data_IF_751608814898
#
_entry.id   IF_751608814898
#
_cell.length_a   1.000
_cell.length_b   1.000
_cell.length_c   1.000
_cell.angle_alpha   90.00
_cell.angle_beta   90.00
_cell.angle_gamma   90.00
#
_symmetry.space_group_name_H-M   'P 1'
#
loop_
_entity.id
_entity.type
_entity.pdbx_description
1 polymer ?
#
# COMPACT_ATOMS: atom_id res chain seq x y z
N UNK A 1 78.66 22.82 30.81
CA UNK A 1 77.91 22.31 29.32
C UNK A 1 76.26 22.82 30.05
N UNK A 2 76.22 23.28 29.02
CA UNK A 2 74.02 23.91 28.71
C UNK A 2 73.63 22.94 27.78
N UNK A 3 72.88 22.25 28.28
CA UNK A 3 71.86 21.58 27.57
C UNK A 3 70.86 22.83 26.91
N UNK A 4 70.75 22.33 25.88
CA UNK A 4 69.51 23.26 24.82
C UNK A 4 68.44 22.44 25.20
N UNK A 5 67.43 22.40 25.36
CA UNK A 5 65.68 22.34 25.44
C UNK A 5 65.67 22.74 24.05
N UNK A 6 65.10 21.91 22.97
CA UNK A 6 64.13 21.94 22.21
C UNK A 6 62.80 21.76 22.61
N UNK A 7 62.05 22.89 22.56
CA UNK A 7 60.75 22.79 22.68
C UNK A 7 60.32 22.63 20.61
N UNK A 8 59.49 21.61 20.83
CA UNK A 8 59.09 20.97 19.92
C UNK A 8 57.64 21.94 19.46
N UNK A 9 57.28 22.64 19.11
CA UNK A 9 55.31 22.97 19.34
C UNK A 9 54.56 22.07 17.49
N UNK A 10 53.73 21.03 18.44
CA UNK A 10 53.35 20.43 17.04
C UNK A 10 52.06 21.82 17.21
N UNK A 11 51.99 21.98 15.44
CA UNK A 11 50.78 22.33 14.87
C UNK A 11 49.88 21.80 15.05
N UNK A 12 48.93 21.58 15.75
CA UNK A 12 47.88 20.39 15.38
C UNK A 12 46.94 21.45 14.43
N UNK A 13 47.05 20.96 12.90
CA UNK A 13 45.78 21.73 11.76
C UNK A 13 44.42 21.18 12.26
N UNK A 14 43.52 21.30 12.78
CA UNK A 14 42.36 21.40 12.67
C UNK A 14 41.48 21.55 11.42
N UNK A 15 41.45 20.74 10.88
CA UNK A 15 40.70 20.88 9.42
C UNK A 15 39.05 20.67 9.51
N UNK A 16 38.27 21.74 10.01
CA UNK A 16 36.91 22.08 9.76
C UNK A 16 36.66 22.13 8.17
N UNK A 17 35.42 20.70 8.23
CA UNK A 17 35.32 20.52 6.97
C UNK A 17 34.22 21.23 7.03
N UNK A 18 34.11 22.08 6.33
CA UNK A 18 32.81 22.94 5.66
C UNK A 18 32.03 22.06 4.78
N UNK A 19 31.21 21.41 5.54
CA UNK A 19 29.90 20.99 4.95
C UNK A 19 29.01 22.38 4.26
N UNK A 20 29.17 22.64 2.76
CA UNK A 20 28.29 23.38 2.19
C UNK A 20 26.85 22.79 1.97
N UNK A 21 26.10 23.26 3.12
CA UNK A 21 24.66 22.88 2.73
C UNK A 21 23.83 23.32 1.74
N UNK A 22 24.10 22.53 0.45
CA UNK A 22 23.05 23.09 -0.59
C UNK A 22 21.88 23.23 -0.30
N UNK A 23 20.88 24.35 -0.20
CA UNK A 23 19.41 24.37 -0.37
C UNK A 23 18.92 24.61 -1.76
N UNK A 24 18.08 24.26 -1.94
CA UNK A 24 16.86 24.18 -3.23
C UNK A 24 15.73 25.06 -2.34
N UNK A 25 15.37 26.13 -3.33
CA UNK A 25 13.95 26.64 -3.06
C UNK A 25 13.22 26.21 -4.28
N UNK A 26 12.17 25.58 -4.00
CA UNK A 26 10.65 25.33 -4.75
C UNK A 26 9.64 26.20 -4.67
N UNK A 27 9.01 27.16 -5.67
CA UNK A 27 8.27 27.77 -5.63
C UNK A 27 7.09 27.38 -6.48
N UNK A 28 5.80 27.41 -5.80
CA UNK A 28 4.29 26.86 -5.83
C UNK A 28 3.71 28.00 -6.67
N UNK A 29 3.49 28.23 -7.39
CA UNK A 29 2.55 29.17 -7.74
C UNK A 29 0.85 28.73 -8.27
N UNK A 30 0.58 28.19 -7.27
CA UNK A 30 -1.15 27.98 -7.04
C UNK A 30 -2.45 28.61 -7.60
N UNK A 31 -1.96 29.74 -7.43
CA UNK A 31 -2.52 30.73 -8.74
C UNK A 31 -2.32 30.94 -9.96
N UNK A 32 -1.61 30.09 -10.48
CA UNK A 32 -1.08 29.56 -11.95
C UNK A 32 -1.51 28.25 -12.61
N UNK A 33 -2.34 27.49 -11.85
CA UNK A 33 -3.30 26.64 -12.09
C UNK A 33 -4.09 26.48 -12.96
N UNK A 34 -3.89 25.37 -14.17
CA UNK A 34 -5.23 25.83 -15.18
C UNK A 34 -5.49 24.25 -15.80
N UNK A 35 -4.65 23.36 -14.96
CA UNK A 35 -5.93 21.59 -15.11
C UNK A 35 -6.49 21.90 -13.76
N UNK A 36 -7.16 20.96 -13.80
CA UNK A 36 -7.64 20.32 -13.04
C UNK A 36 -7.34 18.33 -13.08
N UNK A 37 -6.97 18.33 -11.96
CA UNK A 37 -5.96 16.86 -11.72
C UNK A 37 -7.65 16.04 -11.37
N UNK A 38 -7.64 14.85 -12.32
CA UNK A 38 -8.82 14.20 -12.10
C UNK A 38 -8.79 13.55 -10.59
N UNK A 39 -9.91 13.03 -10.06
CA UNK A 39 -9.72 12.67 -8.58
C UNK A 39 -9.11 11.39 -8.66
N UNK A 40 -9.91 10.30 -9.84
CA UNK A 40 -9.01 8.89 -10.24
C UNK A 40 -7.90 9.00 -10.36
N UNK A 41 -6.87 9.89 -10.31
CA UNK A 41 -5.14 9.69 -10.44
C UNK A 41 -5.38 8.90 -8.63
N UNK A 42 -6.44 9.46 -7.92
CA UNK A 42 -5.77 8.98 -6.62
C UNK A 42 -7.07 7.34 -6.21
N UNK A 43 -7.58 6.92 -6.98
CA UNK A 43 -7.67 5.84 -7.07
C UNK A 43 -6.67 4.59 -6.17
N UNK A 44 -7.22 3.39 -6.43
CA UNK A 44 -6.75 2.03 -5.33
C UNK A 44 -7.11 1.27 -5.94
N UNK A 45 -5.79 -0.08 -5.59
CA UNK A 45 -5.92 -1.05 -6.16
C UNK A 45 -6.32 -2.59 -5.05
N UNK A 46 -6.99 -3.36 -5.16
CA UNK A 46 -6.98 -4.79 -4.31
C UNK A 46 -6.58 -5.71 -4.85
N UNK A 47 -5.57 -6.48 -5.05
CA UNK A 47 -5.17 -7.85 -5.41
C UNK A 47 -5.12 -8.97 -4.70
N UNK A 48 -5.53 -10.15 -5.10
CA UNK A 48 -5.15 -11.20 -4.31
C UNK A 48 -3.82 -11.56 -4.51
N UNK A 49 -2.87 -11.27 -3.85
CA UNK A 49 -1.34 -11.46 -3.46
C UNK A 49 -1.10 -11.52 -2.15
N UNK A 50 -0.64 -12.46 -2.05
CA UNK A 50 -0.35 -12.93 -0.34
C UNK A 50 -2.17 -12.66 0.92
N UNK A 51 -1.36 -12.11 1.26
CA UNK A 51 -2.53 -12.13 2.30
C UNK A 51 -3.59 -10.41 2.08
N UNK A 52 -3.58 -9.99 0.82
CA UNK A 52 -4.03 -8.64 0.46
C UNK A 52 -5.33 -8.75 0.75
N UNK A 53 -5.72 -9.98 0.40
CA UNK A 53 -7.31 -10.23 0.36
C UNK A 53 -7.80 -10.67 1.52
N UNK A 54 -7.09 -11.94 1.57
CA UNK A 54 -7.94 -13.42 2.56
C UNK A 54 -6.78 -12.61 3.98
N UNK A 55 -7.71 -12.57 5.42
CA UNK A 55 -6.92 -12.22 6.46
C UNK A 55 -6.29 -10.37 6.71
N UNK A 56 -6.47 -10.01 5.02
CA UNK A 56 -6.38 -8.68 4.79
C UNK A 56 -7.51 -7.91 4.98
N UNK A 57 -8.13 -7.47 4.18
CA UNK A 57 -8.92 -6.86 3.41
C UNK A 57 -10.36 -7.51 3.75
N UNK A 58 -10.13 -8.71 3.74
CA UNK A 58 -11.87 -9.69 3.47
C UNK A 58 -11.51 -10.93 5.04
N UNK A 59 -12.21 -11.05 6.53
CA UNK A 59 -12.10 -12.03 6.78
C UNK A 59 -12.99 -13.35 6.95
N UNK A 60 -14.23 -12.06 6.44
CA UNK A 60 -15.76 -12.99 6.39
C UNK A 60 -16.66 -12.49 7.53
N UNK A 61 -17.37 -12.78 7.83
CA UNK A 61 -18.83 -11.90 8.23
C UNK A 61 -18.45 -12.67 9.70
N UNK A 62 -18.14 -14.29 9.81
CA UNK A 62 -18.22 -15.15 10.95
C UNK A 62 -17.01 -14.97 11.82
N UNK A 63 -15.60 -14.18 11.23
CA UNK A 63 -14.26 -13.89 12.10
C UNK A 63 -14.64 -13.46 13.48
N UNK A 64 -13.64 -13.79 14.17
CA UNK A 64 -13.45 -13.20 15.37
C UNK A 64 -12.88 -11.82 15.36
N UNK A 65 -12.01 -11.54 14.14
CA UNK A 65 -11.32 -10.36 13.94
C UNK A 65 -12.62 -9.21 13.12
N UNK A 66 -12.52 -8.30 14.42
CA UNK A 66 -13.20 -6.96 13.97
C UNK A 66 -13.78 -6.78 12.91
N UNK A 67 -15.00 -6.85 12.17
CA UNK A 67 -15.43 -7.00 10.95
C UNK A 67 -16.72 -6.29 10.04
N UNK A 68 -16.70 -5.69 9.55
CA UNK A 68 -18.17 -5.34 8.97
C UNK A 68 -18.34 -5.97 7.90
N UNK A 69 -19.46 -6.81 7.70
CA UNK A 69 -19.79 -7.32 6.39
C UNK A 69 -18.73 -8.65 6.46
N UNK A 70 -17.98 -8.79 6.63
CA UNK A 70 -16.62 -9.39 6.58
C UNK A 70 -15.79 -8.86 5.87
N UNK A 71 -15.51 -7.62 5.67
CA UNK A 71 -14.33 -6.56 5.82
C UNK A 71 -13.74 -6.38 6.96
N UNK A 72 -12.45 -6.12 7.11
CA UNK A 72 -11.74 -5.73 8.35
C UNK A 72 -11.80 -4.45 8.09
N UNK A 73 -12.31 -4.29 9.97
CA UNK A 73 -13.25 -2.70 10.17
C UNK A 73 -11.92 -1.96 9.98
N UNK A 74 -10.70 -1.81 10.00
CA UNK A 74 -9.38 -1.18 10.34
C UNK A 74 -9.47 -0.64 9.20
N UNK A 75 -9.16 -1.79 7.79
CA UNK A 75 -8.47 -1.55 6.72
C UNK A 75 -9.98 -0.61 5.74
N UNK A 76 -11.32 -1.08 6.32
CA UNK A 76 -12.81 -0.47 5.58
C UNK A 76 -12.47 0.79 6.03
N UNK A 77 -12.43 1.15 7.10
CA UNK A 77 -12.39 2.78 7.62
C UNK A 77 -11.10 3.69 6.93
N UNK A 78 -9.78 2.50 7.05
CA UNK A 78 -8.36 3.37 5.98
C UNK A 78 -8.79 3.94 5.07
N UNK A 79 -9.66 2.87 3.84
CA UNK A 79 -9.97 3.08 2.50
C UNK A 79 -11.67 4.29 2.57
N UNK A 80 -12.10 4.30 3.42
CA UNK A 80 -13.28 5.41 3.65
C UNK A 80 -12.49 6.78 3.90
N UNK A 81 -11.58 6.93 5.38
CA UNK A 81 -11.01 8.05 5.67
C UNK A 81 -9.98 8.79 4.57
N UNK A 82 -9.47 7.47 3.64
CA UNK A 82 -8.81 7.65 1.91
C UNK A 82 -9.95 8.70 0.97
N UNK A 83 -11.08 8.05 1.24
CA UNK A 83 -12.20 9.02 0.25
C UNK A 83 -11.96 8.48 -1.34
N UNK A 84 -11.35 6.95 -1.37
CA UNK A 84 -10.99 6.21 -2.62
C UNK A 84 -11.82 6.51 -3.63
N UNK A 85 -11.81 7.21 -4.99
CA UNK A 85 -12.65 7.49 -6.17
C UNK A 85 -13.00 6.34 -6.87
N UNK A 86 -11.97 5.59 -7.21
CA UNK A 86 -11.94 4.63 -7.85
C UNK A 86 -11.38 2.78 -7.11
N UNK A 87 -11.47 1.78 -6.97
CA UNK A 87 -11.05 0.70 -6.60
C UNK A 87 -10.86 -0.53 -7.88
N UNK A 88 -9.66 -0.73 -7.84
CA UNK A 88 -9.37 -2.01 -8.90
C UNK A 88 -9.40 -3.33 -8.27
N UNK A 89 -9.71 -4.47 -8.65
CA UNK A 89 -9.66 -5.32 -8.34
C UNK A 89 -9.97 -6.69 -9.70
N UNK A 90 -9.55 -7.94 -9.51
CA UNK A 90 -8.99 -8.49 -8.49
C UNK A 90 -7.25 -8.47 -8.34
N UNK A 91 -6.81 -7.89 -9.81
CA UNK A 91 -4.90 -7.77 -9.32
C UNK A 91 -4.52 -7.71 -10.85
N UNK A 92 -3.24 -7.85 -10.84
CA UNK A 92 -2.58 -7.96 -11.98
C UNK A 92 -2.31 -8.98 -12.46
N UNK A 93 -0.90 -10.56 -12.26
CA UNK A 93 -1.09 -11.23 -12.88
C UNK A 93 -2.28 -12.14 -12.60
N UNK A 94 -3.05 -12.23 -11.24
CA UNK A 94 -4.07 -13.32 -11.17
C UNK A 94 -4.78 -12.68 -11.25
N UNK A 95 -5.31 -12.03 -12.20
CA UNK A 95 -6.66 -11.45 -12.96
C UNK A 95 -6.68 -12.31 -14.29
N UNK A 96 -5.53 -12.98 -15.11
CA UNK A 96 -5.03 -13.83 -16.40
C UNK A 96 -5.57 -15.21 -15.90
N UNK A 97 -5.59 -15.73 -14.57
CA UNK A 97 -6.43 -16.81 -14.17
C UNK A 97 -7.70 -16.96 -13.93
N UNK A 98 -8.13 -15.71 -13.26
CA UNK A 98 -9.43 -15.23 -12.46
C UNK A 98 -10.58 -15.27 -13.07
N UNK A 99 -11.50 -16.63 -12.98
CA UNK A 99 -13.00 -16.43 -13.59
C UNK A 99 -13.84 -15.98 -12.79
N UNK A 100 -14.20 -14.67 -13.01
CA UNK A 100 -15.32 -13.54 -12.09
C UNK A 100 -16.49 -14.76 -12.11
N UNK A 101 -17.00 -15.57 -12.59
CA UNK A 101 -18.25 -16.35 -12.40
C UNK A 101 -18.11 -17.29 -11.11
N UNK A 102 -16.80 -17.88 -10.55
CA UNK A 102 -16.26 -18.47 -9.68
C UNK A 102 -16.55 -17.90 -8.32
N UNK A 103 -16.45 -16.59 -8.66
CA UNK A 103 -16.78 -15.82 -7.57
C UNK A 103 -18.15 -15.51 -7.18
N UNK A 104 -19.05 -15.53 -7.75
CA UNK A 104 -20.61 -15.22 -7.24
C UNK A 104 -21.54 -16.46 -7.25
N UNK A 105 -22.84 -16.10 -6.63
CA UNK A 105 -23.36 -17.25 -6.15
C UNK A 105 -23.45 -17.65 -4.35
N UNK A 106 -23.60 -18.66 -4.02
CA UNK A 106 -23.58 -19.47 -2.89
C UNK A 106 -22.47 -19.67 -2.61
N UNK A 107 -21.69 -19.20 -1.77
CA UNK A 107 -20.23 -18.91 -0.89
C UNK A 107 -20.09 -20.42 -0.50
N UNK A 108 -20.56 -21.69 -0.21
CA UNK A 108 -20.45 -23.03 0.20
C UNK A 108 -19.87 -24.17 -1.38
N UNK A 109 -20.95 -22.98 -2.75
CA UNK A 109 -20.81 -23.50 -3.64
C UNK A 109 -19.22 -22.79 -4.43
N UNK A 110 -18.80 -22.12 -4.47
CA UNK A 110 -18.01 -21.85 -5.24
C UNK A 110 -16.43 -22.43 -5.16
N UNK A 111 -16.01 -22.91 -6.25
CA UNK A 111 -14.76 -23.56 -6.52
C UNK A 111 -13.41 -22.73 -5.82
N UNK A 112 -12.45 -23.40 -5.32
CA UNK A 112 -11.35 -23.10 -4.87
C UNK A 112 -10.17 -23.25 -5.72
N UNK A 113 -9.04 -22.57 -5.99
CA UNK A 113 -8.47 -22.29 -6.81
C UNK A 113 -7.10 -22.14 -6.15
N UNK A 114 -5.88 -22.75 -6.68
CA UNK A 114 -4.64 -22.65 -6.13
C UNK A 114 -4.09 -20.97 -6.82
N UNK A 115 -3.51 -19.73 -6.30
CA UNK A 115 -3.02 -18.67 -7.00
C UNK A 115 -1.60 -19.03 -7.43
N UNK A 116 -1.11 -19.53 -8.38
CA UNK A 116 0.33 -20.05 -8.85
C UNK A 116 1.16 -18.57 -8.87
N UNK A 117 0.58 -17.35 -9.02
CA UNK A 117 1.63 -16.27 -9.07
C UNK A 117 2.05 -16.08 -8.00
N UNK A 118 1.11 -16.29 -6.53
CA UNK A 118 1.46 -15.77 -5.38
C UNK A 118 1.22 -16.54 -4.03
N UNK A 119 2.84 -17.60 -4.19
CA UNK A 119 2.91 -18.65 -3.14
C UNK A 119 2.01 -19.56 -2.74
N UNK A 120 1.46 -20.09 -4.15
CA UNK A 120 0.39 -21.51 -4.04
C UNK A 120 -0.54 -21.06 -3.00
N UNK A 121 -1.10 -19.97 -2.50
CA UNK A 121 -1.75 -20.01 -1.29
C UNK A 121 -3.56 -20.06 -2.11
N UNK A 122 -4.18 -21.00 -1.24
CA UNK A 122 -5.47 -21.46 -1.79
C UNK A 122 -7.04 -20.05 -1.90
N UNK A 123 -7.26 -19.46 -2.95
CA UNK A 123 -8.17 -18.74 -3.11
C UNK A 123 -9.57 -19.22 -2.79
N UNK A 124 -10.48 -18.92 -2.13
CA UNK A 124 -11.85 -19.83 -1.87
C UNK A 124 -12.92 -19.50 -2.21
N UNK A 125 -12.79 -18.36 -2.91
CA UNK A 125 -13.33 -17.18 -3.50
C UNK A 125 -14.64 -16.78 -2.53
N UNK A 126 -14.49 -16.70 -1.57
CA UNK A 126 -15.23 -16.34 -0.29
C UNK A 126 -15.69 -14.88 -0.10
N UNK A 127 -14.40 -13.85 -0.79
CA UNK A 127 -14.43 -12.39 -1.47
C UNK A 127 -14.38 -13.01 -2.91
N UNK A 128 -15.77 -12.27 -3.59
CA UNK A 128 -15.46 -12.59 -5.21
C UNK A 128 -16.38 -11.38 -5.60
N UNK A 129 -17.03 -10.93 -6.78
CA UNK A 129 -17.81 -10.02 -7.40
C UNK A 129 -18.76 -9.32 -6.04
N UNK A 130 -19.41 -10.10 -6.27
CA UNK A 130 -20.56 -9.04 -5.47
C UNK A 130 -19.70 -8.97 -4.11
N UNK A 131 -18.88 -9.64 -3.37
CA UNK A 131 -18.29 -9.03 -2.36
C UNK A 131 -17.06 -7.52 -2.48
N UNK A 132 -16.35 -7.61 -3.66
CA UNK A 132 -15.97 -6.48 -4.11
C UNK A 132 -17.20 -5.04 -4.58
N UNK A 133 -17.97 -5.68 -5.45
CA UNK A 133 -18.98 -4.32 -5.51
C UNK A 133 -19.58 -3.44 -4.54
N UNK A 134 -20.16 -4.45 -3.87
CA UNK A 134 -20.29 -4.04 -2.32
C UNK A 134 -19.53 -3.22 -1.25
N UNK A 135 -17.91 -3.74 -1.39
CA UNK A 135 -17.15 -2.66 -0.53
C UNK A 135 -17.19 -1.26 -1.53
N UNK A 136 -17.01 -1.70 -2.54
CA UNK A 136 -17.42 -0.26 -3.67
C UNK A 136 -18.52 0.64 -3.22
N UNK A 137 -19.59 0.23 -2.99
CA UNK A 137 -20.95 0.71 -2.22
C UNK A 137 -20.75 1.10 -1.45
N UNK A 138 -20.19 0.95 -0.26
CA UNK A 138 -20.08 1.14 1.29
C UNK A 138 -18.78 2.06 1.26
N UNK A 139 -18.14 2.38 0.55
CA UNK A 139 -16.57 3.57 0.40
C UNK A 139 -17.47 4.75 -0.30
#
# INVERSE_FOLDING_TARGET
MKAKLLVSTAFLAASVSLSAQKSATITVHADQGKEIIPKEIYGQFAEHLGSCIYGGLWVGENSDIPNIKGYRTDVFNALKDLSVPVLRWPGGCFADEYHWMDGIGPKENRPKMVNNNWGGTIEDNSFGTHEFLNLCEML
#
